data_IF_597274469104
#
_entry.id   IF_597274469104
#
_cell.length_a   1.000
_cell.length_b   1.000
_cell.length_c   1.000
_cell.angle_alpha   90.00
_cell.angle_beta   90.00
_cell.angle_gamma   90.00
#
_symmetry.space_group_name_H-M   'P 1'
#
loop_
_entity.id
_entity.type
_entity.pdbx_description
1 polymer ?
#
# COMPACT_ATOMS: atom_id res chain seq x y z
N UNK A 1 23.20 -5.59 -5.19
CA UNK A 1 23.46 -4.79 -3.66
C UNK A 1 22.29 -3.98 -3.86
N UNK A 2 21.01 -4.40 -3.49
CA UNK A 2 19.64 -3.63 -4.43
C UNK A 2 19.06 -3.35 -2.66
N UNK A 3 19.35 -3.50 -1.38
CA UNK A 3 19.51 -2.82 -0.25
C UNK A 3 19.24 -1.54 0.08
N UNK A 4 20.26 -0.88 -0.69
CA UNK A 4 20.15 1.00 -0.10
C UNK A 4 19.25 0.97 -0.78
N UNK A 5 18.72 0.86 -1.81
CA UNK A 5 17.80 1.22 -2.76
C UNK A 5 16.48 1.09 -2.19
N UNK A 6 16.20 -0.37 -1.98
CA UNK A 6 14.91 -0.51 -1.08
C UNK A 6 14.58 0.12 0.38
N UNK A 7 15.71 0.03 1.18
CA UNK A 7 15.86 1.21 2.35
C UNK A 7 15.14 2.39 1.81
N UNK A 8 15.88 3.18 0.85
CA UNK A 8 15.17 4.36 0.54
C UNK A 8 13.75 4.60 0.24
N UNK A 9 13.50 3.51 -0.41
CA UNK A 9 12.36 3.61 -0.89
C UNK A 9 11.48 3.31 -0.22
N UNK A 10 11.34 2.22 0.67
CA UNK A 10 10.81 1.31 1.67
C UNK A 10 10.45 2.91 3.44
N UNK A 11 11.83 4.15 3.07
CA UNK A 11 11.56 4.93 3.91
C UNK A 11 10.65 6.52 3.44
N UNK A 12 10.37 6.32 2.08
CA UNK A 12 9.82 7.11 1.22
C UNK A 12 8.30 6.89 1.51
N UNK A 13 7.71 5.65 1.81
CA UNK A 13 6.61 5.37 1.37
C UNK A 13 5.68 5.91 2.50
N UNK A 14 4.53 5.89 2.71
CA UNK A 14 3.34 6.20 3.74
C UNK A 14 3.76 5.35 4.73
N UNK A 15 3.13 6.05 6.12
CA UNK A 15 3.59 4.94 7.37
C UNK A 15 2.12 4.29 7.27
N UNK A 16 0.66 3.96 6.76
CA UNK A 16 -0.32 3.55 6.69
C UNK A 16 0.36 2.27 5.70
N UNK A 17 0.97 2.30 4.38
CA UNK A 17 1.44 1.57 3.59
C UNK A 17 2.69 0.41 3.97
N UNK A 18 3.14 0.93 5.18
CA UNK A 18 4.44 0.44 5.93
C UNK A 18 3.39 -0.44 6.62
N UNK A 19 2.87 -0.18 7.52
CA UNK A 19 2.40 -0.96 8.71
C UNK A 19 1.48 -2.32 7.73
N UNK A 20 0.68 -1.89 6.73
CA UNK A 20 -0.11 -2.98 5.83
C UNK A 20 1.06 -3.86 5.34
N UNK A 21 2.03 -3.46 4.84
CA UNK A 21 3.60 -3.89 4.40
C UNK A 21 3.90 -5.35 5.51
N UNK A 22 3.73 -4.86 6.71
CA UNK A 22 4.54 -5.55 7.56
C UNK A 22 3.57 -7.25 8.11
N UNK A 23 2.12 -6.51 7.47
CA UNK A 23 1.62 -8.02 7.02
C UNK A 23 1.61 -8.74 5.96
N UNK A 24 2.47 -8.35 4.99
CA UNK A 24 3.00 -8.87 4.15
C UNK A 24 4.11 -9.96 3.90
N UNK A 25 4.37 -10.65 3.77
CA UNK A 25 5.60 -11.34 2.95
C UNK A 25 6.81 -10.19 2.42
N UNK A 26 8.40 -10.24 3.20
CA UNK A 26 9.39 -9.41 2.99
C UNK A 26 9.68 -10.07 1.52
N UNK A 27 9.58 -8.79 0.73
CA UNK A 27 10.31 -8.72 -0.68
C UNK A 27 11.43 -8.70 -0.59
N UNK A 28 12.17 -9.97 -1.39
CA UNK A 28 13.59 -10.05 -1.47
C UNK A 28 14.14 -9.13 -2.14
N UNK A 29 13.53 -8.74 -3.58
CA UNK A 29 13.99 -7.68 -4.62
C UNK A 29 13.40 -6.54 -4.50
N UNK A 30 13.62 -4.92 -4.69
CA UNK A 30 12.93 -4.09 -5.00
C UNK A 30 12.01 -3.59 -6.02
N UNK A 31 12.12 -4.55 -7.00
CA UNK A 31 10.58 -4.86 -8.00
C UNK A 31 9.37 -5.39 -7.41
N UNK A 32 9.83 -6.38 -6.10
CA UNK A 32 8.55 -7.12 -5.19
C UNK A 32 8.51 -5.80 -4.48
N UNK A 33 9.04 -5.12 -3.88
CA UNK A 33 8.92 -4.08 -2.71
C UNK A 33 7.57 -3.16 -3.63
N UNK A 34 8.07 -2.46 -4.91
CA UNK A 34 7.31 -2.06 -5.28
C UNK A 34 6.00 -2.12 -5.68
N UNK A 35 5.89 -3.89 -6.40
CA UNK A 35 4.51 -4.13 -7.06
C UNK A 35 3.51 -4.14 -5.39
N UNK A 36 4.27 -4.55 -4.62
CA UNK A 36 3.47 -4.71 -3.09
C UNK A 36 3.45 -3.89 -2.79
N UNK A 37 4.07 -2.75 -2.50
CA UNK A 37 3.51 -1.13 -2.24
C UNK A 37 2.11 -1.11 -3.22
N UNK A 38 2.63 -0.79 -4.54
CA UNK A 38 1.05 -0.56 -5.30
C UNK A 38 0.01 -0.97 -4.99
N UNK A 39 0.42 -2.43 -4.89
CA UNK A 39 -0.87 -3.25 -4.19
C UNK A 39 -1.71 -2.95 -3.19
N UNK A 40 -1.06 -2.86 -1.90
CA UNK A 40 -1.36 -2.33 -0.90
C UNK A 40 -2.30 -0.90 -0.83
N UNK A 41 -1.62 0.03 -2.00
CA UNK A 41 -2.17 1.42 -1.81
C UNK A 41 -3.83 1.57 -3.02
N UNK A 42 -3.71 0.57 -3.56
CA UNK A 42 -4.91 -0.01 -4.40
C UNK A 42 -6.00 -0.65 -3.63
N UNK A 43 -5.64 -1.84 -2.54
CA UNK A 43 -6.34 -1.63 -1.71
C UNK A 43 -7.01 -0.82 -0.75
N UNK A 44 -6.10 0.32 -0.26
CA UNK A 44 -6.26 1.27 0.67
C UNK A 44 -7.43 1.97 -0.03
N UNK A 45 -6.79 2.60 -0.99
CA UNK A 45 -7.63 3.36 -2.08
C UNK A 45 -9.12 2.68 -2.41
N UNK A 46 -9.32 1.47 -2.42
CA UNK A 46 -10.34 0.54 -2.64
C UNK A 46 -11.27 0.92 -1.33
N UNK A 47 -10.76 0.57 -0.32
CA UNK A 47 -11.15 0.79 0.93
C UNK A 47 -11.89 2.34 1.61
N UNK A 48 -10.81 3.06 1.25
CA UNK A 48 -11.52 4.17 0.80
C UNK A 48 -12.44 4.47 0.38
N UNK A 49 -12.34 4.48 -0.94
CA UNK A 49 -12.94 4.71 -2.33
C UNK A 49 -15.32 4.16 -1.40
N UNK A 50 -14.80 2.73 -1.26
CA UNK A 50 -16.28 2.14 -0.74
C UNK A 50 -16.83 2.92 0.18
N UNK A 51 -15.57 3.18 1.32
CA UNK A 51 -16.77 3.94 2.80
C UNK A 51 -17.11 4.93 2.06
N UNK A 52 -16.63 6.10 0.81
CA UNK A 52 -17.27 7.30 0.64
C UNK A 52 -18.39 7.33 -0.18
N UNK A 53 -18.79 5.89 -1.29
CA UNK A 53 -19.85 5.56 -1.71
C UNK A 53 -20.65 4.73 -0.78
N UNK A 54 -20.39 4.24 0.11
CA UNK A 54 -21.48 3.84 1.47
C UNK A 54 -22.16 4.37 2.08
N UNK A 55 -21.25 5.82 2.13
CA UNK A 55 -21.99 7.16 3.22
C UNK A 55 -23.12 7.65 1.91
N UNK A 56 -22.93 7.87 1.15
CA UNK A 56 -24.07 8.37 0.12
C UNK A 56 -26.11 7.69 0.54
N UNK A 57 -26.49 7.77 1.22
CA UNK A 57 -27.71 7.93 1.31
C UNK A 57 -28.06 8.13 -0.01
N UNK A 58 -28.59 6.76 -1.06
CA UNK A 58 -29.29 6.67 -1.85
C UNK A 58 -30.59 6.74 -1.36
N UNK A 59 -31.15 7.75 -0.83
CA UNK A 59 -32.41 8.22 -1.66
C UNK A 59 -32.86 8.27 -3.19
N UNK A 60 -33.84 6.87 -3.20
CA UNK A 60 -34.38 7.23 -4.64
C UNK A 60 -35.85 6.73 -4.02
#
# INVERSE_FOLDING_TARGET
DDTPLQAAYYNGLKEIIKDELVHHDKADDLDELIELAVRVDNRLYERQTEKKELGKPTFR
#
